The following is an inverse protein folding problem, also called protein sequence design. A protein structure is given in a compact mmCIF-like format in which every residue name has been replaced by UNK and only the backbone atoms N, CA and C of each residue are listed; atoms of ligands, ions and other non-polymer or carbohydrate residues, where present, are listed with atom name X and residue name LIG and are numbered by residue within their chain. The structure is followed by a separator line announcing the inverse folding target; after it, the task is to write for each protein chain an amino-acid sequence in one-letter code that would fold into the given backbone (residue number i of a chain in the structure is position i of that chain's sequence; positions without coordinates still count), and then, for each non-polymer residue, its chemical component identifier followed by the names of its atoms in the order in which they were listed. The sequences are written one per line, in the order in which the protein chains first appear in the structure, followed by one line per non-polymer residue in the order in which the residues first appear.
data_IF_298640917661
#
_entry.id   IF_298640917661
#
_cell.length_a   1.000
_cell.length_b   1.000
_cell.length_c   1.000
_cell.angle_alpha   90.00
_cell.angle_beta   90.00
_cell.angle_gamma   90.00
#
_symmetry.space_group_name_H-M   'P 1'
#
loop_
_entity.id
_entity.type
_entity.pdbx_description
1 polymer ?
#
# COMPACT_ATOMS: atom_id res chain seq x y z
N UNK A 1 3.88 19.89 -14.37
CA UNK A 1 3.87 18.65 -13.94
C UNK A 1 5.27 18.20 -12.63
N UNK A 2 4.41 18.29 -11.44
CA UNK A 2 6.03 17.55 -10.50
C UNK A 2 6.16 16.67 -10.89
N UNK A 3 7.47 16.10 -11.58
CA UNK A 3 8.14 14.49 -11.84
C UNK A 3 7.79 14.39 -10.36
N UNK A 4 7.25 12.86 -10.57
CA UNK A 4 7.31 11.84 -9.73
C UNK A 4 8.25 12.08 -8.22
N UNK A 5 8.05 11.72 -6.79
CA UNK A 5 8.72 11.58 -6.30
C UNK A 5 9.44 10.32 -5.84
N UNK A 6 8.97 9.37 -6.77
CA UNK A 6 9.52 8.33 -6.23
C UNK A 6 10.01 7.40 -7.92
N UNK A 7 10.33 6.41 -7.78
CA UNK A 7 10.83 5.72 -8.95
C UNK A 7 9.98 5.10 -10.14
N UNK A 8 10.24 5.35 -11.10
CA UNK A 8 9.29 4.76 -12.66
C UNK A 8 8.43 3.58 -12.26
N UNK A 9 9.06 2.97 -11.67
CA UNK A 9 8.42 1.02 -10.81
C UNK A 9 7.29 1.72 -9.85
N UNK A 10 7.94 2.25 -9.15
CA UNK A 10 6.12 2.93 -8.02
C UNK A 10 5.32 3.42 -9.00
N UNK A 11 5.75 4.74 -9.89
CA UNK A 11 4.56 4.97 -10.76
C UNK A 11 3.73 4.53 -11.67
N UNK A 12 4.70 3.25 -12.27
CA UNK A 12 3.62 1.95 -12.90
C UNK A 12 2.66 1.26 -12.34
N UNK A 13 2.86 0.72 -10.65
CA UNK A 13 2.30 0.18 -10.10
C UNK A 13 0.80 1.57 -9.22
N UNK A 14 1.44 2.50 -9.08
CA UNK A 14 0.12 3.20 -8.57
C UNK A 14 -0.81 3.57 -9.82
N UNK A 15 -0.61 3.57 -11.02
CA UNK A 15 -1.08 3.27 -12.48
C UNK A 15 -1.76 2.23 -12.51
N UNK A 16 -1.23 0.94 -12.37
CA UNK A 16 -2.26 -0.41 -12.66
C UNK A 16 -3.11 -0.07 -10.63
N UNK A 17 -2.84 0.51 -9.94
CA UNK A 17 -4.00 0.31 -8.97
C UNK A 17 -4.84 1.31 -9.04
N UNK A 18 -4.72 2.58 -10.19
CA UNK A 18 -5.78 3.69 -10.36
C UNK A 18 -6.74 2.86 -11.55
N UNK A 19 -6.23 1.71 -12.76
CA UNK A 19 -6.83 1.04 -13.39
C UNK A 19 -8.03 0.20 -12.54
N UNK A 20 -7.25 -0.02 -11.93
CA UNK A 20 -7.96 -1.67 -10.94
C UNK A 20 -9.30 -1.31 -9.76
N UNK A 21 -8.65 0.52 -9.13
CA UNK A 21 -10.33 0.72 -8.41
C UNK A 21 -11.27 1.78 -9.29
N UNK A 22 -10.69 1.80 -10.36
CA UNK A 22 -12.07 2.50 -11.57
C UNK A 22 -12.62 1.42 -12.56
N UNK A 23 -12.13 0.15 -12.35
CA UNK A 23 -12.75 -0.78 -13.06
C UNK A 23 -13.54 -1.62 -11.81
N UNK A 24 -13.12 -1.35 -10.87
CA UNK A 24 -13.83 -1.77 -9.18
C UNK A 24 -13.92 -1.15 -8.04
N UNK A 25 -14.49 -0.20 -8.20
CA UNK A 25 -14.97 0.65 -7.46
C UNK A 25 -14.95 0.37 -5.88
N UNK A 26 -13.68 0.89 -5.41
CA UNK A 26 -13.38 0.11 -4.14
C UNK A 26 -13.31 1.49 -2.82
N UNK A 27 -12.94 1.16 -1.71
CA UNK A 27 -12.34 2.54 -0.55
C UNK A 27 -10.89 1.49 -0.66
N UNK A 28 -9.63 2.73 -0.42
CA UNK A 28 -8.33 1.72 0.03
C UNK A 28 -7.95 2.66 1.43
N UNK A 29 -7.57 1.76 2.21
CA UNK A 29 -6.51 2.33 3.17
C UNK A 29 -5.36 1.71 3.36
N UNK A 30 -4.53 2.31 3.96
CA UNK A 30 -3.15 2.15 4.41
C UNK A 30 -2.59 1.80 5.36
N UNK A 31 -1.69 0.92 6.11
CA UNK A 31 -1.03 0.40 7.36
C UNK A 31 0.41 0.43 6.86
N UNK A 32 0.97 1.32 7.05
CA UNK A 32 2.31 1.32 7.38
C UNK A 32 3.52 1.50 8.37
N UNK A 33 4.58 0.82 7.95
CA UNK A 33 5.86 0.69 9.04
C UNK A 33 6.80 0.74 8.89
N UNK A 34 7.69 0.05 7.79
CA UNK A 34 9.45 -0.14 7.20
C UNK A 34 9.07 1.22 6.40
N UNK A 35 8.00 1.49 5.57
CA UNK A 35 7.86 2.77 4.79
C UNK A 35 7.66 4.04 5.08
N UNK A 36 7.49 3.94 6.29
CA UNK A 36 7.25 5.21 6.92
C UNK A 36 6.31 6.08 6.34
N UNK A 37 5.19 6.00 5.30
CA UNK A 37 4.16 6.76 5.35
C UNK A 37 4.75 6.67 3.57
N UNK A 38 5.87 6.44 3.13
CA UNK A 38 5.57 6.72 1.13
C UNK A 38 4.77 6.25 0.40
N UNK A 39 4.20 4.87 0.63
CA UNK A 39 3.00 4.39 0.31
C UNK A 39 1.79 5.44 0.42
N UNK A 40 1.79 5.80 1.61
CA UNK A 40 0.38 6.84 1.28
C UNK A 40 1.04 8.32 0.50
N UNK A 41 1.82 8.64 1.17
CA UNK A 41 2.55 9.84 0.12
C UNK A 41 1.90 9.53 -1.83
N UNK A 42 2.78 8.40 -2.19
CA UNK A 42 2.39 7.64 -3.63
C UNK A 42 1.22 7.73 -3.98
N UNK A 43 0.20 7.35 -2.94
CA UNK A 43 -1.16 6.86 -3.22
C UNK A 43 -2.23 8.34 -3.46
N UNK A 44 -1.66 9.13 -2.73
CA UNK A 44 -2.31 10.71 -2.55
C UNK A 44 -2.10 11.33 -3.59
N UNK A 45 -0.93 11.56 -3.99
CA UNK A 45 -0.48 12.03 -5.17
C UNK A 45 -1.31 11.34 -6.65
N UNK A 46 -2.03 9.77 -6.83
CA UNK A 46 -2.76 9.63 -8.01
C UNK A 46 -3.56 10.56 -7.73
N UNK A 47 -4.34 10.42 -9.26
CA UNK A 47 -5.51 10.83 -9.95
C UNK A 47 -6.71 10.65 -9.52
N UNK A 48 -7.57 11.74 -8.99
CA UNK A 48 -8.91 11.07 -8.00
C UNK A 48 -8.55 10.51 -6.72
N UNK A 49 -7.74 10.22 -6.15
CA UNK A 49 -7.17 9.42 -5.02
C UNK A 49 -8.29 10.16 -3.95
N UNK A 50 -8.52 10.80 -4.09
CA UNK A 50 -9.92 11.65 -2.73
C UNK A 50 -11.28 10.88 -2.67
N UNK A 51 -11.30 10.06 -3.88
CA UNK A 51 -12.70 9.45 -4.02
C UNK A 51 -12.73 7.96 -3.60
N UNK A 52 -11.45 7.63 -3.54
CA UNK A 52 -10.83 6.07 -2.98
C UNK A 52 -9.64 5.79 -1.81
N UNK A 53 -9.30 6.72 -2.04
CA UNK A 53 -8.10 6.42 -0.87
C UNK A 53 -8.83 7.36 0.53
N UNK A 54 -8.74 6.32 1.78
CA UNK A 54 -9.52 6.70 2.90
C UNK A 54 -8.51 7.57 4.07
N UNK A 55 -6.96 7.07 3.35
CA UNK A 55 -5.73 7.65 4.24
C UNK A 55 -5.29 6.03 4.32
N UNK A 56 -4.20 6.62 5.82
CA UNK A 56 -3.30 5.50 5.89
C UNK A 56 -2.35 5.87 7.74
N UNK A 57 -2.35 4.82 8.47
CA UNK A 57 -1.54 4.73 10.04
C UNK A 57 -0.17 4.52 9.26
N UNK A 58 0.49 4.90 9.82
CA UNK A 58 2.16 4.54 10.14
C UNK A 58 2.40 4.64 11.31
N UNK A 59 2.91 3.48 11.64
CA UNK A 59 3.07 2.37 13.08
C UNK A 59 4.15 1.69 13.00
N UNK A 60 5.29 1.73 13.14
CA UNK A 60 6.94 1.57 12.98
C UNK A 60 7.11 0.38 14.07
N UNK A 61 6.85 0.67 15.12
CA UNK A 61 7.18 0.31 16.41
C UNK A 61 6.12 -0.99 16.49
N UNK A 62 6.43 -2.17 16.96
CA UNK A 62 5.78 -3.84 16.90
C UNK A 62 4.92 -3.06 18.19
N UNK A 63 4.73 -2.94 19.33
CA UNK A 63 3.63 -2.43 20.13
C UNK A 63 2.56 -1.73 19.75
N UNK A 64 2.70 -0.56 18.94
CA UNK A 64 2.06 0.24 18.40
C UNK A 64 1.07 -0.83 16.93
N UNK A 65 1.40 -1.91 16.63
CA UNK A 65 0.40 -2.46 15.75
C UNK A 65 -0.44 -3.72 16.34
N UNK A 66 -0.13 -3.65 17.84
CA UNK A 66 -0.65 -4.72 18.35
C UNK A 66 -1.90 -4.66 19.54
N UNK A 67 -2.56 -4.14 18.85
CA UNK A 67 -3.87 -3.92 19.65
C UNK A 67 -5.04 -5.42 19.58
N UNK A 68 -5.69 -5.26 20.90
CA UNK A 68 -6.63 -6.96 21.14
C UNK A 68 -7.44 -7.70 20.25
N UNK A 69 -7.67 -6.69 18.63
CA UNK A 69 -8.33 -7.44 17.90
C UNK A 69 -7.71 -7.34 16.17
N UNK A 70 -6.55 -6.79 16.40
CA UNK A 70 -5.59 -6.56 14.70
C UNK A 70 -5.61 -8.37 14.49
N UNK A 71 -5.76 -9.11 13.39
CA UNK A 71 -5.71 -10.36 12.44
C UNK A 71 -4.70 -9.73 11.82
N UNK A 72 -3.27 -10.20 11.91
CA UNK A 72 -1.72 -9.40 11.03
C UNK A 72 -1.20 -10.99 10.31
N UNK A 73 -1.16 -10.98 9.08
CA UNK A 73 -0.97 -11.48 8.06
C UNK A 73 0.50 -11.23 8.03
N UNK A 74 1.69 -12.24 8.54
CA UNK A 74 2.96 -11.66 8.62
C UNK A 74 3.49 -12.30 7.20
N UNK A 75 4.65 -11.38 6.99
CA UNK A 75 5.25 -12.15 5.26
C UNK A 75 6.77 -12.04 6.42
N UNK A 76 7.58 -13.36 5.99
CA UNK A 76 9.00 -13.08 6.10
C UNK A 76 9.79 -13.09 5.04
N UNK A 77 11.24 -11.98 5.06
CA UNK A 77 11.72 -12.30 4.21
C UNK A 77 13.24 -11.79 4.39
N UNK A 78 14.60 -12.53 3.68
CA UNK A 78 15.45 -13.00 3.89
C UNK A 78 16.41 -11.56 4.08
N UNK A 79 16.95 -10.74 4.24
CA UNK A 79 17.51 -9.57 3.66
C UNK A 79 17.36 -8.54 4.55
N UNK A 80 18.21 -7.67 4.82
CA UNK A 80 18.86 -6.20 5.60
C UNK A 80 17.43 -5.46 5.50
N UNK A 81 17.37 -4.57 6.58
CA UNK A 81 15.69 -4.26 6.42
C UNK A 81 15.49 -3.01 5.36
N UNK A 82 16.39 -1.98 4.73
CA UNK A 82 16.29 -1.26 3.98
C UNK A 82 16.32 -1.89 2.19
N UNK A 83 16.73 -3.17 1.92
CA UNK A 83 16.99 -3.71 0.63
C UNK A 83 15.82 -4.33 0.51
N UNK A 84 14.49 -3.80 1.44
CA UNK A 84 13.33 -5.19 1.49
C UNK A 84 12.41 -4.08 1.13
N UNK A 85 12.86 -2.77 1.14
CA UNK A 85 11.34 -1.86 1.20
C UNK A 85 10.41 -1.49 0.23
N UNK A 86 10.83 -1.97 -0.98
CA UNK A 86 10.53 -1.95 -1.91
C UNK A 86 9.31 -3.34 -2.45
N UNK A 87 10.35 -4.34 -2.48
CA UNK A 87 9.71 -5.71 -2.15
C UNK A 87 8.54 -5.90 -1.43
N UNK A 88 8.72 -5.16 -0.28
CA UNK A 88 7.14 -5.36 0.63
C UNK A 88 6.02 -4.29 0.19
N UNK A 89 6.67 -2.96 -0.57
CA UNK A 89 5.64 -2.41 -1.09
C UNK A 89 4.99 -3.25 -2.07
N UNK A 90 5.42 -4.36 -3.27
CA UNK A 90 5.14 -4.37 -3.92
C UNK A 90 4.03 -5.63 -3.54
N UNK A 91 5.15 -6.34 -2.39
CA UNK A 91 4.05 -7.80 -1.90
C UNK A 91 2.86 -7.27 -0.87
N UNK A 92 2.48 -6.03 -0.65
CA UNK A 92 1.40 -5.57 -0.11
C UNK A 92 0.40 -5.73 -1.42
N UNK A 93 0.74 -4.52 -2.64
CA UNK A 93 0.34 -4.41 -3.37
C UNK A 93 -0.51 -5.73 -4.37
N UNK A 94 0.66 -6.29 -4.47
CA UNK A 94 -0.14 -8.09 -4.86
C UNK A 94 -1.28 -8.47 -3.65
N UNK A 95 -0.98 -8.52 -2.64
CA UNK A 95 -1.97 -9.43 -1.43
C UNK A 95 -2.99 -8.54 -1.68
N UNK A 96 -3.40 -7.09 -2.01
CA UNK A 96 -4.36 -6.45 -1.77
C UNK A 96 -5.52 -6.76 -2.90
N UNK A 97 -4.54 -6.49 -4.32
CA UNK A 97 -4.79 -6.89 -5.42
C UNK A 97 -5.99 -8.32 -5.18
N UNK A 98 -4.98 -9.54 -4.98
CA UNK A 98 -6.00 -10.38 -4.57
C UNK A 98 -6.98 -10.52 -4.06
N UNK A 99 -7.10 -9.84 -2.53
CA UNK A 99 -8.35 -9.28 -1.63
C UNK A 99 -9.19 -8.89 -2.61
N UNK A 100 -9.52 -7.97 -3.29
CA UNK A 100 -9.99 -7.39 -3.98
C UNK A 100 -10.72 -8.29 -4.88
N UNK A 101 -9.64 -9.34 -5.79
CA UNK A 101 -10.35 -10.08 -6.49
C UNK A 101 -11.14 -11.06 -6.70
N UNK A 102 -11.09 -11.66 -5.12
CA UNK A 102 -11.25 -12.82 -4.58
C UNK A 102 -12.23 -12.06 -3.15
N UNK A 103 -13.17 -11.29 -3.20
CA UNK A 103 -14.21 -10.58 -2.42
C UNK A 103 -15.39 -10.51 -3.19
N UNK A 104 -15.55 -10.85 -4.56
CA UNK A 104 -16.52 -11.41 -5.66
C UNK A 104 -17.54 -12.49 -5.00
N UNK A 105 -17.89 -13.21 -4.14
CA UNK A 105 -18.73 -14.13 -4.01
C UNK A 105 -19.69 -13.64 -2.74
#
# INVERSE_FOLDING_TARGET
MVQSAFSSEVDRSIKALVDTVTSSPCSIATADSLTGGQLAAAISAAPNASNWYKGGVVAYQPDIKHGENAKVTGFEFAGEPIEIVEEIICAAFRSLAERISSAKL
#
